data_IF_756636197733
#
_entry.id   IF_756636197733
#
_cell.length_a   1.000
_cell.length_b   1.000
_cell.length_c   1.000
_cell.angle_alpha   90.00
_cell.angle_beta   90.00
_cell.angle_gamma   90.00
#
_symmetry.space_group_name_H-M   'P 1'
#
loop_
_entity.id
_entity.type
_entity.pdbx_description
1 polymer ?
#
# COMPACT_ATOMS: atom_id res chain seq x y z
N UNK A 1 -9.86 27.98 -1.52
CA UNK A 1 -9.49 26.41 -1.37
C UNK A 1 -8.82 26.17 -0.51
N UNK A 2 -8.83 24.75 0.39
CA UNK A 2 -8.17 24.61 1.21
C UNK A 2 -7.67 23.24 0.67
N UNK A 3 -7.58 22.88 -0.06
CA UNK A 3 -6.97 21.36 -0.78
C UNK A 3 -7.76 21.26 -2.29
N UNK A 4 -6.98 20.32 -3.04
CA UNK A 4 -6.82 19.53 -4.44
C UNK A 4 -7.35 18.03 -3.94
N UNK A 5 -8.42 17.73 -4.84
CA UNK A 5 -8.27 16.02 -5.00
C UNK A 5 -8.46 15.70 -6.25
N UNK A 6 -7.87 14.71 -7.13
CA UNK A 6 -7.77 14.16 -8.04
C UNK A 6 -8.44 12.56 -8.10
N UNK A 7 -9.55 12.91 -9.20
CA UNK A 7 -10.67 11.79 -9.33
C UNK A 7 -10.44 11.37 -10.94
N UNK A 8 -10.41 9.87 -11.01
CA UNK A 8 -10.95 9.22 -12.44
C UNK A 8 -11.96 9.98 -12.64
N UNK A 9 -11.79 10.36 -14.18
CA UNK A 9 -12.97 10.79 -15.33
C UNK A 9 -14.14 9.49 -15.21
N UNK A 10 -13.16 8.71 -16.11
CA UNK A 10 -13.83 6.83 -16.36
C UNK A 10 -13.36 6.16 -14.85
N UNK A 11 -14.40 5.92 -13.72
CA UNK A 11 -14.30 5.24 -12.70
C UNK A 11 -14.02 3.59 -13.70
N UNK A 12 -13.35 2.96 -12.43
CA UNK A 12 -13.24 1.58 -13.17
C UNK A 12 -13.93 0.44 -12.36
N UNK A 13 -14.53 -0.23 -12.78
CA UNK A 13 -15.38 -1.49 -12.18
C UNK A 13 -14.76 -2.49 -12.07
N UNK A 14 -14.54 -2.91 -10.36
CA UNK A 14 -14.15 -3.74 -9.78
C UNK A 14 -14.89 -5.82 -9.78
N UNK A 15 -14.38 -6.50 -10.48
CA UNK A 15 -14.94 -7.48 -10.33
C UNK A 15 -15.21 -7.90 -8.98
N UNK A 16 -16.48 -8.40 -8.53
CA UNK A 16 -17.34 -8.73 -7.53
C UNK A 16 -16.19 -10.01 -6.64
N UNK A 17 -15.75 -9.44 -5.21
CA UNK A 17 -14.86 -10.72 -4.26
C UNK A 17 -15.55 -10.79 -3.11
N UNK A 18 -15.25 -11.65 -2.54
CA UNK A 18 -15.56 -11.71 -1.12
C UNK A 18 -14.30 -12.48 -0.66
N UNK A 19 -13.86 -12.17 0.38
CA UNK A 19 -12.65 -12.56 1.60
C UNK A 19 -12.88 -12.56 3.07
N UNK A 20 -12.50 -13.70 3.63
CA UNK A 20 -11.94 -14.13 5.03
C UNK A 20 -11.83 -13.32 5.61
N UNK A 21 -11.57 -11.92 6.76
CA UNK A 21 -10.66 -11.18 7.64
C UNK A 21 -9.98 -12.02 8.52
N UNK A 22 -8.50 -11.58 9.46
CA UNK A 22 -8.12 -12.42 10.25
C UNK A 22 -9.32 -12.70 11.71
N UNK A 23 -10.17 -12.24 11.53
CA UNK A 23 -11.21 -12.41 12.71
C UNK A 23 -11.93 -13.50 12.42
N UNK A 24 -12.20 -14.03 10.82
CA UNK A 24 -13.03 -14.82 10.46
C UNK A 24 -14.49 -14.63 9.99
N UNK A 25 -14.42 -13.19 9.71
CA UNK A 25 -15.57 -12.44 9.31
C UNK A 25 -15.51 -12.36 7.57
N UNK A 26 -16.47 -12.95 6.94
CA UNK A 26 -16.79 -13.07 5.55
C UNK A 26 -17.11 -11.44 5.24
N UNK A 27 -16.31 -10.83 4.24
CA UNK A 27 -16.38 -9.52 3.75
C UNK A 27 -16.90 -9.69 1.79
N UNK A 28 -17.62 -8.76 1.70
CA UNK A 28 -18.65 -9.29 -0.18
C UNK A 28 -18.15 -7.37 -0.20
N UNK A 29 -17.18 -7.36 -1.84
CA UNK A 29 -17.44 -6.18 -2.07
C UNK A 29 -18.92 -5.46 -2.40
N UNK A 30 -20.07 -6.40 -2.87
CA UNK A 30 -21.09 -6.27 -2.96
C UNK A 30 -21.80 -5.95 -1.78
N UNK A 31 -21.54 -6.10 -0.42
CA UNK A 31 -22.64 -5.76 0.56
C UNK A 31 -21.96 -4.21 0.92
N UNK A 32 -20.67 -3.96 0.52
CA UNK A 32 -20.01 -2.62 0.77
C UNK A 32 -20.88 -1.59 -0.32
N UNK A 33 -21.90 -1.93 -1.12
CA UNK A 33 -22.07 -0.62 -1.61
C UNK A 33 -22.68 0.17 -0.75
N UNK A 34 -22.92 1.24 -1.43
CA UNK A 34 -23.41 2.48 -0.46
C UNK A 34 -22.34 3.04 0.38
N UNK A 35 -21.39 2.64 0.50
CA UNK A 35 -20.13 3.40 1.33
C UNK A 35 -19.07 3.53 0.35
N UNK A 36 -18.39 4.43 0.52
CA UNK A 36 -16.91 4.85 0.48
C UNK A 36 -15.87 3.38 0.82
N UNK A 37 -15.27 2.79 0.09
CA UNK A 37 -14.22 1.78 0.39
C UNK A 37 -12.98 2.18 -0.02
N UNK A 38 -12.21 1.99 1.08
CA UNK A 38 -10.60 2.25 0.95
C UNK A 38 -10.08 0.62 1.19
N UNK A 39 -9.25 0.15 0.04
CA UNK A 39 -8.52 -1.03 0.14
C UNK A 39 -7.48 -0.88 0.20
N UNK A 40 -6.60 -0.78 1.12
CA UNK A 40 -4.96 -1.09 1.42
C UNK A 40 -4.10 -1.81 1.19
N UNK A 41 -2.84 -1.66 0.17
CA UNK A 41 -2.43 -2.48 0.24
C UNK A 41 -0.90 -2.40 1.23
N UNK A 42 -0.79 -2.96 2.38
CA UNK A 42 0.02 -2.85 3.58
C UNK A 42 1.21 -3.75 3.92
N UNK A 43 2.09 -3.99 4.95
CA UNK A 43 2.90 -5.12 5.15
C UNK A 43 3.45 -4.50 6.45
N UNK A 44 3.44 -5.80 7.46
CA UNK A 44 3.98 -5.05 8.78
C UNK A 44 5.83 -4.66 8.93
N UNK A 45 6.21 -5.19 7.69
CA UNK A 45 7.61 -4.67 7.91
C UNK A 45 7.83 -3.08 7.00
N UNK A 46 7.09 -2.56 6.31
CA UNK A 46 6.68 -1.22 5.57
C UNK A 46 6.76 -0.15 6.80
N UNK A 47 7.68 0.73 6.44
CA UNK A 47 7.58 2.19 8.24
C UNK A 47 6.35 2.69 7.37
N UNK A 48 6.32 3.27 5.91
CA UNK A 48 5.25 4.47 5.79
C UNK A 48 4.10 3.80 5.80
N UNK A 49 3.60 2.50 5.90
CA UNK A 49 2.38 1.92 5.49
C UNK A 49 1.89 1.81 7.84
N UNK A 50 3.29 1.46 8.70
CA UNK A 50 2.95 1.78 9.73
C UNK A 50 2.59 3.31 10.25
N UNK A 51 3.34 3.95 9.60
CA UNK A 51 3.33 5.43 9.68
C UNK A 51 1.63 6.11 9.23
N UNK A 52 0.71 5.76 8.46
CA UNK A 52 -0.29 6.04 8.06
C UNK A 52 -1.62 5.79 8.97
N UNK A 53 -0.90 3.95 9.34
CA UNK A 53 -2.31 3.23 10.85
C UNK A 53 -2.93 4.50 11.20
N UNK A 54 -2.48 5.00 12.41
CA UNK A 54 -3.22 5.97 12.93
C UNK A 54 -4.36 7.09 12.58
N UNK A 55 -4.02 7.31 11.26
CA UNK A 55 -4.68 8.41 10.47
C UNK A 55 -5.98 7.48 9.57
N UNK A 56 -4.97 6.40 9.42
CA UNK A 56 -6.64 5.34 9.12
C UNK A 56 -7.57 5.00 10.15
N UNK A 57 -6.96 4.78 11.24
CA UNK A 57 -7.98 4.49 12.62
C UNK A 57 -9.00 5.28 12.67
N UNK A 58 -8.30 6.66 12.78
CA UNK A 58 -9.26 7.69 13.00
C UNK A 58 -10.13 8.32 11.88
N UNK A 59 -9.67 8.63 11.04
CA UNK A 59 -10.82 8.47 9.53
C UNK A 59 -11.58 7.08 9.46
N UNK A 60 -11.37 5.87 9.90
CA UNK A 60 -12.66 4.81 10.01
C UNK A 60 -13.71 4.61 11.14
N UNK A 61 -13.25 5.58 12.09
CA UNK A 61 -14.05 5.52 13.56
C UNK A 61 -14.73 7.05 13.02
N UNK A 62 -14.39 8.32 12.66
CA UNK A 62 -15.09 9.27 12.11
C UNK A 62 -16.28 8.95 10.82
N UNK A 63 -15.95 7.96 10.35
CA UNK A 63 -16.69 8.12 9.24
C UNK A 63 -17.31 6.51 8.80
N UNK A 64 -17.10 5.64 9.96
CA UNK A 64 -18.16 4.38 9.90
C UNK A 64 -19.37 4.24 9.51
N UNK A 65 -19.82 5.17 9.57
CA UNK A 65 -21.58 4.55 8.87
C UNK A 65 -20.80 4.80 6.69
N UNK A 66 -20.21 5.97 6.37
CA UNK A 66 -19.84 6.24 5.56
C UNK A 66 -18.77 5.38 4.45
N UNK A 67 -18.28 4.77 5.42
CA UNK A 67 -16.22 4.52 4.82
C UNK A 67 -16.46 3.18 5.58
N UNK A 68 -15.54 2.04 4.39
CA UNK A 68 -15.13 1.22 5.46
C UNK A 68 -13.89 0.94 4.23
N UNK A 69 -12.68 1.04 5.22
CA UNK A 69 -11.09 0.85 5.09
C UNK A 69 -11.12 -0.76 5.00
N UNK A 70 -10.36 -1.44 4.47
CA UNK A 70 -9.66 -2.96 3.85
C UNK A 70 -8.49 -2.66 4.13
N UNK A 71 -7.69 -3.47 5.24
CA UNK A 71 -6.12 -3.67 4.64
C UNK A 71 -5.93 -5.05 3.92
N UNK A 72 -4.92 -4.85 3.43
CA UNK A 72 -4.55 -6.41 2.79
C UNK A 72 -3.25 -6.32 2.84
N UNK A 73 -2.67 -7.28 3.69
CA UNK A 73 -1.11 -7.62 4.64
C UNK A 73 -0.73 -8.16 2.78
N UNK A 74 0.37 -7.88 2.63
CA UNK A 74 1.12 -8.78 1.96
C UNK A 74 2.30 -9.44 2.34
N UNK A 75 2.17 -9.43 4.00
CA UNK A 75 3.08 -10.39 4.73
C UNK A 75 2.98 -11.77 4.61
N UNK A 76 4.30 -12.27 3.95
CA UNK A 76 4.74 -13.47 3.54
C UNK A 76 4.67 -14.57 5.00
N UNK A 77 5.01 -14.04 5.73
CA UNK A 77 4.61 -14.54 7.76
C UNK A 77 3.55 -14.86 7.95
N UNK A 78 2.71 -14.96 7.57
CA UNK A 78 1.51 -16.11 7.62
C UNK A 78 0.63 -15.14 8.43
N UNK A 79 -0.43 -15.43 8.83
CA UNK A 79 -1.70 -14.48 9.67
C UNK A 79 -1.47 -14.45 11.07
N UNK A 80 -0.75 -14.94 11.76
CA UNK A 80 -0.57 -15.03 13.30
C UNK A 80 0.47 -14.04 13.06
N UNK A 81 1.87 -13.55 12.11
CA UNK A 81 2.16 -12.38 12.63
C UNK A 81 1.57 -11.19 12.74
N UNK A 82 0.56 -10.91 11.28
CA UNK A 82 -0.66 -10.21 11.10
C UNK A 82 -1.46 -9.36 12.73
N UNK A 83 -2.05 -11.24 12.68
CA UNK A 83 -2.97 -11.08 13.52
C UNK A 83 -2.34 -10.30 14.73
N UNK A 84 -0.88 -10.54 15.50
CA UNK A 84 -0.49 -9.83 16.22
C UNK A 84 -0.33 -8.44 16.17
N UNK A 85 0.38 -7.54 14.99
CA UNK A 85 0.44 -6.42 14.87
C UNK A 85 -0.91 -5.50 14.77
N UNK A 86 -1.93 -6.26 14.34
CA UNK A 86 -3.45 -5.73 14.33
C UNK A 86 -3.83 -5.46 15.66
N UNK A 87 -3.26 -6.17 16.47
CA UNK A 87 -3.82 -6.31 17.82
C UNK A 87 -2.85 -5.18 18.84
N UNK A 88 -1.60 -5.28 18.19
CA UNK A 88 -0.70 -4.39 19.31
C UNK A 88 -1.13 -3.24 19.06
N UNK A 89 -1.28 -2.79 17.56
CA UNK A 89 -1.84 -1.24 16.92
C UNK A 89 -3.31 -0.80 17.28
N UNK A 90 -4.00 -1.72 17.80
CA UNK A 90 -5.31 -1.59 17.98
C UNK A 90 -6.36 -1.01 16.84
N UNK A 91 -6.04 -1.58 15.77
CA UNK A 91 -6.86 -1.51 14.02
C UNK A 91 -8.33 -1.76 14.17
N UNK A 92 -8.99 -0.80 13.81
CA UNK A 92 -10.42 -1.28 14.07
C UNK A 92 -11.12 -1.49 12.42
N UNK A 93 -10.33 -1.91 11.68
CA UNK A 93 -11.04 -2.33 10.43
C UNK A 93 -10.41 -3.52 10.04
N UNK A 94 -11.08 -4.26 9.01
CA UNK A 94 -10.87 -5.55 8.60
C UNK A 94 -9.27 -5.40 8.13
N UNK A 95 -8.43 -6.73 8.56
CA UNK A 95 -7.42 -6.95 7.93
C UNK A 95 -7.29 -8.38 7.21
N UNK A 96 -7.16 -8.55 6.03
CA UNK A 96 -7.05 -9.47 4.94
C UNK A 96 -5.55 -10.27 4.43
N UNK A 97 -5.32 -11.16 4.44
CA UNK A 97 -4.18 -11.57 3.82
C UNK A 97 -4.16 -11.30 2.39
N UNK A 98 -3.39 -10.97 1.83
CA UNK A 98 -3.04 -10.78 0.46
C UNK A 98 -3.76 -12.23 -0.25
N UNK A 99 -3.79 -12.58 -1.74
CA UNK A 99 -4.18 -13.65 -2.80
C UNK A 99 -3.66 -13.25 -4.08
N UNK A 100 -2.86 -14.01 -4.40
CA UNK A 100 -3.13 -13.49 -6.39
C UNK A 100 -4.27 -13.27 -6.67
N UNK A 101 -5.29 -13.77 -6.37
CA UNK A 101 -6.80 -13.47 -7.20
C UNK A 101 -7.46 -12.03 -6.42
N UNK A 102 -6.89 -12.13 -5.62
CA UNK A 102 -7.28 -10.62 -5.08
C UNK A 102 -6.23 -9.47 -5.82
N UNK A 103 -5.23 -9.73 -5.74
CA UNK A 103 -3.88 -8.54 -6.17
C UNK A 103 -4.63 -8.42 -7.80
N UNK A 104 -4.96 -9.35 -8.60
CA UNK A 104 -4.98 -9.26 -10.41
C UNK A 104 -6.62 -8.19 -10.27
N UNK A 105 -6.88 -8.42 -9.15
CA UNK A 105 -8.51 -7.07 -9.07
C UNK A 105 -7.78 -5.54 -9.09
N UNK A 106 -6.75 -5.53 -8.69
CA UNK A 106 -6.24 -4.48 -8.02
C UNK A 106 -4.73 -4.92 -8.63
N UNK A 107 -4.71 -4.01 -10.00
CA UNK A 107 -3.47 -4.06 -10.48
C UNK A 107 -2.75 -2.53 -10.20
N UNK A 108 -1.71 -3.43 -10.78
CA UNK A 108 -0.47 -2.51 -10.35
C UNK A 108 0.14 -2.07 -8.87
N UNK A 109 0.31 -3.12 -8.30
CA UNK A 109 0.34 -2.89 -6.96
C UNK A 109 1.92 -3.48 -7.18
N UNK A 110 3.13 -2.75 -7.24
CA UNK A 110 4.57 -2.95 -7.02
C UNK A 110 5.59 -2.13 -5.97
N UNK A 111 4.65 -1.28 -5.14
CA UNK A 111 5.22 -0.53 -3.97
C UNK A 111 3.95 -0.31 -2.90
N UNK A 112 4.32 -0.59 -1.34
CA UNK A 112 3.92 -0.14 -0.66
C UNK A 112 4.17 1.18 0.27
N UNK A 113 3.18 1.29 0.79
CA UNK A 113 1.93 1.40 0.81
C UNK A 113 0.76 1.41 -0.42
N UNK A 114 0.22 0.53 -1.31
CA UNK A 114 -0.88 1.21 -2.18
C UNK A 114 -2.21 1.08 -2.44
N UNK A 115 -3.02 2.38 -2.41
CA UNK A 115 -4.37 2.53 -1.84
C UNK A 115 -5.35 2.44 -2.90
N UNK A 116 -6.53 1.80 -3.08
CA UNK A 116 -7.83 1.93 -3.98
C UNK A 116 -8.60 2.99 -3.40
N UNK A 117 -9.23 3.96 -4.05
CA UNK A 117 -10.20 4.85 -2.92
C UNK A 117 -11.57 3.81 -4.08
N UNK A 118 -12.61 3.44 -3.95
CA UNK A 118 -13.84 2.76 -4.29
C UNK A 118 -15.02 4.17 -3.96
N UNK A 119 -15.81 4.57 -4.66
CA UNK A 119 -16.88 5.02 -4.65
C UNK A 119 -18.12 4.18 -4.35
N UNK A 120 -19.57 4.97 -4.01
CA UNK A 120 -20.48 4.00 -3.47
C UNK A 120 -20.79 3.13 -4.26
N UNK A 121 -20.46 2.77 -5.35
CA UNK A 121 -20.82 1.73 -6.78
C UNK A 121 -19.77 0.97 -6.28
N UNK A 122 -18.85 0.86 -5.90
CA UNK A 122 -17.84 -0.14 -5.85
C UNK A 122 -16.56 0.05 -6.98
N UNK A 123 -16.66 1.45 -7.57
CA UNK A 123 -15.84 1.36 -8.98
C UNK A 123 -14.53 2.24 -8.42
N UNK A 124 -13.43 1.91 -8.93
CA UNK A 124 -12.41 2.40 -8.34
C UNK A 124 -12.24 3.58 -9.22
N UNK A 125 -12.39 4.92 -8.24
CA UNK A 125 -11.98 6.47 -8.44
C UNK A 125 -10.71 7.05 -8.41
N UNK A 126 -10.09 6.43 -7.63
CA UNK A 126 -8.38 7.03 -7.34
C UNK A 126 -7.71 5.89 -6.73
N UNK A 127 -6.06 6.03 -6.78
CA UNK A 127 -5.26 5.29 -6.35
C UNK A 127 -3.71 5.83 -6.07
N UNK A 128 -3.36 5.80 -4.62
CA UNK A 128 -2.67 6.30 -4.64
C UNK A 128 -1.31 5.05 -4.14
N UNK A 129 0.02 5.62 -4.85
CA UNK A 129 0.85 5.13 -4.54
C UNK A 129 1.93 5.16 -3.66
N UNK A 130 2.33 5.31 -2.27
CA UNK A 130 2.90 5.92 -0.93
C UNK A 130 1.81 6.14 0.22
N UNK A 131 2.41 6.74 1.24
CA UNK A 131 1.90 7.01 2.34
C UNK A 131 0.74 7.98 1.99
N UNK A 132 -0.47 7.85 2.73
CA UNK A 132 -1.83 8.69 2.79
C UNK A 132 -1.82 9.98 3.91
N UNK A 133 -2.15 10.70 3.16
CA UNK A 133 -2.30 11.86 4.03
C UNK A 133 -3.59 11.85 4.81
N UNK A 134 -3.85 12.02 5.89
CA UNK A 134 -5.22 12.19 6.35
C UNK A 134 -6.10 12.81 6.19
N UNK A 135 -5.69 14.52 5.72
CA UNK A 135 -6.50 15.23 4.88
C UNK A 135 -6.95 14.83 3.67
N UNK A 136 -5.99 14.48 2.30
CA UNK A 136 -6.46 13.83 1.68
C UNK A 136 -7.99 13.19 1.43
N UNK A 137 -7.15 12.01 2.20
CA UNK A 137 -8.35 10.55 2.53
C UNK A 137 -9.56 10.93 3.34
N UNK A 138 -9.45 12.07 4.06
CA UNK A 138 -10.56 12.77 4.60
C UNK A 138 -11.59 13.62 3.65
N UNK A 139 -10.57 14.49 2.68
CA UNK A 139 -11.50 15.19 1.00
C UNK A 139 -12.28 14.26 0.90
N UNK A 140 -11.46 13.26 -0.17
CA UNK A 140 -11.78 12.54 -0.79
C UNK A 140 -13.13 11.48 -0.50
N UNK A 141 -13.39 11.08 1.14
CA UNK A 141 -14.13 9.96 1.80
C UNK A 141 -15.12 10.90 1.91
N UNK A 142 -14.98 12.65 2.51
CA UNK A 142 -16.69 13.29 2.69
C UNK A 142 -16.93 13.58 0.96
N UNK A 143 -16.02 13.85 -0.17
CA UNK A 143 -16.66 14.31 -1.51
C UNK A 143 -17.75 13.05 -1.88
N UNK A 144 -16.82 11.86 -2.05
CA UNK A 144 -17.61 10.17 -1.98
C UNK A 144 -19.15 9.84 -1.64
N UNK A 145 -18.60 10.63 -0.28
CA UNK A 145 -20.29 9.94 0.29
C UNK A 145 -21.16 11.06 0.41
N UNK A 146 -21.18 12.75 -0.75
CA UNK A 146 -21.83 13.61 -0.52
C UNK A 146 -21.67 14.22 1.19
N UNK A 147 -20.80 14.32 1.40
CA UNK A 147 -20.94 14.95 2.56
C UNK A 147 -20.13 16.44 1.89
N UNK A 148 -20.47 17.72 2.72
CA UNK A 148 -20.08 18.86 2.54
C UNK A 148 -18.55 19.15 2.59
N UNK A 149 -17.81 19.40 1.48
CA UNK A 149 -16.12 19.81 1.81
C UNK A 149 -16.08 20.70 0.68
N UNK A 150 -14.68 21.54 0.58
CA UNK A 150 -14.39 22.88 0.22
C UNK A 150 -13.06 22.40 -0.76
N UNK A 151 -13.51 21.29 -1.49
CA UNK A 151 -11.86 21.34 -1.94
C UNK A 151 -12.20 21.03 -3.69
N UNK A 152 -11.00 21.62 -4.15
CA UNK A 152 -11.00 21.86 -6.06
C UNK A 152 -10.75 20.00 -6.31
N UNK A 153 -11.43 19.71 -7.33
CA UNK A 153 -11.88 18.17 -7.60
C UNK A 153 -11.14 18.17 -9.58
N UNK A 154 -9.88 17.68 -9.24
CA UNK A 154 -9.47 17.30 -10.64
C UNK A 154 -9.89 16.15 -11.64
N UNK A 155 -10.32 16.26 -12.49
CA UNK A 155 -10.81 14.71 -13.14
C UNK A 155 -8.65 14.63 -14.10
N UNK A 156 -8.87 13.02 -14.02
CA UNK A 156 -7.63 12.76 -14.23
C UNK A 156 -8.41 11.41 -15.70
N UNK A 157 -7.57 11.10 -16.60
CA UNK A 157 -7.58 10.29 -17.32
C UNK A 157 -7.02 8.83 -16.66
N UNK A 158 -5.56 8.85 -16.19
CA UNK A 158 -5.75 7.79 -15.38
C UNK A 158 -5.12 7.93 -14.14
N UNK A 159 -5.51 6.54 -13.46
CA UNK A 159 -4.91 6.76 -11.89
C UNK A 159 -3.50 6.71 -11.69
N UNK A 160 -2.55 7.50 -10.91
CA UNK A 160 -1.46 7.74 -10.65
C UNK A 160 -0.76 6.28 -10.57
N UNK A 161 0.14 6.76 -11.83
CA UNK A 161 1.02 5.00 -12.08
C UNK A 161 2.31 5.04 -10.91
N UNK A 162 2.76 4.20 -10.74
CA UNK A 162 3.91 3.64 -10.13
C UNK A 162 5.21 4.92 -9.84
N UNK A 163 4.41 6.13 -9.35
CA UNK A 163 5.87 6.96 -8.99
C UNK A 163 5.93 6.72 -7.81
N UNK A 164 7.34 6.54 -7.13
CA UNK A 164 7.40 6.22 -5.99
C UNK A 164 7.45 7.53 -5.30
N UNK A 165 6.23 7.90 -4.89
CA UNK A 165 6.27 9.41 -3.87
C UNK A 165 5.86 8.77 -2.48
N UNK A 166 6.08 10.08 -1.50
CA UNK A 166 5.54 9.94 -0.17
C UNK A 166 6.00 8.28 0.30
N UNK A 167 7.13 8.09 0.41
CA UNK A 167 7.88 6.61 1.01
C UNK A 167 7.50 5.57 0.48
N UNK A 168 7.19 5.32 -0.66
CA UNK A 168 6.26 4.32 -0.97
C UNK A 168 8.04 2.77 -0.96
N UNK A 169 7.44 1.61 -0.67
CA UNK A 169 8.01 0.85 -0.62
C UNK A 169 8.50 0.00 -1.97
N UNK A 170 9.24 -0.44 -2.72
CA UNK A 170 9.51 -1.27 -3.15
C UNK A 170 9.10 -2.80 -2.97
N UNK A 171 8.17 -3.60 -3.59
CA UNK A 171 8.03 -4.99 -3.34
C UNK A 171 9.36 -5.82 -3.69
N UNK A 172 9.38 -5.49 -5.07
CA UNK A 172 10.54 -6.26 -5.98
C UNK A 172 11.51 -5.29 -6.37
N UNK A 173 12.75 -5.73 -6.61
CA UNK A 173 13.76 -4.61 -6.58
C UNK A 173 14.49 -5.31 -8.21
N UNK A 174 14.44 -4.48 -9.41
CA UNK A 174 14.81 -5.23 -10.50
C UNK A 174 16.58 -5.65 -10.62
N UNK A 175 16.43 -6.65 -11.05
CA UNK A 175 17.51 -7.01 -11.22
C UNK A 175 18.23 -7.58 -9.93
N UNK A 176 17.77 -8.10 -8.74
CA UNK A 176 18.26 -9.01 -7.55
C UNK A 176 17.16 -9.56 -7.36
N UNK A 177 17.07 -11.20 -7.23
CA UNK A 177 16.49 -11.93 -7.06
C UNK A 177 16.32 -12.28 -5.25
N UNK A 178 15.35 -12.42 -4.89
CA UNK A 178 14.64 -11.99 -2.92
C UNK A 178 14.14 -13.45 -3.38
N UNK A 179 13.96 -14.49 -4.25
CA UNK A 179 12.97 -15.83 -4.03
C UNK A 179 13.41 -16.96 -2.82
N UNK A 180 15.24 -16.71 -3.48
CA UNK A 180 15.71 -18.10 -2.76
C UNK A 180 15.35 -17.80 -0.68
N UNK A 181 15.09 -16.29 -0.69
CA UNK A 181 15.21 -16.13 1.32
C UNK A 181 13.94 -16.63 1.54
N UNK A 182 13.98 -17.06 3.15
CA UNK A 182 12.63 -16.72 3.67
C UNK A 182 11.80 -16.18 3.82
N UNK A 183 10.88 -15.71 4.04
CA UNK A 183 9.35 -14.43 4.25
C UNK A 183 10.41 -13.22 5.29
N UNK A 184 10.62 -13.91 6.41
CA UNK A 184 11.25 -12.82 7.11
C UNK A 184 12.69 -12.20 6.48
N UNK A 185 13.82 -12.78 6.38
CA UNK A 185 14.86 -12.50 5.51
C UNK A 185 14.31 -11.63 3.99
N UNK A 186 13.84 -12.37 3.73
CA UNK A 186 13.05 -10.92 2.95
C UNK A 186 12.20 -9.69 3.12
N UNK A 187 11.88 -9.73 3.59
CA UNK A 187 11.30 -8.28 4.43
C UNK A 187 12.37 -7.72 4.94
N UNK A 188 13.37 -8.46 5.49
CA UNK A 188 14.33 -7.38 6.23
C UNK A 188 15.45 -6.91 4.77
N UNK A 189 15.44 -7.67 3.64
CA UNK A 189 16.05 -7.12 2.38
C UNK A 189 15.18 -6.00 2.29
N UNK A 190 14.31 -6.20 1.87
CA UNK A 190 12.95 -5.10 1.40
C UNK A 190 13.60 -3.67 1.96
N UNK A 191 13.36 -3.81 3.36
CA UNK A 191 13.84 -2.75 4.49
C UNK A 191 14.65 -1.94 4.33
N UNK A 192 15.91 -2.88 3.78
CA UNK A 192 17.32 -2.13 4.07
C UNK A 192 17.80 -1.65 2.65
N UNK A 193 16.95 -2.21 1.34
CA UNK A 193 16.85 -2.09 0.14
C UNK A 193 16.50 -0.67 0.04
N UNK A 194 15.18 0.10 0.35
CA UNK A 194 14.79 0.82 0.20
C UNK A 194 14.97 1.99 1.45
N UNK A 195 15.60 1.42 2.19
CA UNK A 195 16.49 2.71 3.25
C UNK A 195 17.61 2.69 2.97
N UNK A 196 18.75 2.29 2.00
CA UNK A 196 19.68 2.12 2.22
C UNK A 196 20.00 3.47 0.93
N UNK A 197 21.04 4.78 1.25
CA UNK A 197 21.24 5.39 0.02
C UNK A 197 22.07 4.61 -0.75
N UNK A 198 21.95 5.06 -2.44
CA UNK A 198 22.34 4.49 -3.40
C UNK A 198 24.27 5.82 -3.66
N UNK A 199 25.00 5.37 -3.45
CA UNK A 199 26.18 5.86 -3.52
C UNK A 199 26.84 6.31 -5.24
N UNK A 200 25.61 6.43 -5.48
CA UNK A 200 26.26 7.05 -7.45
C UNK A 200 26.06 8.24 -7.27
N UNK A 201 25.30 9.38 -6.70
CA UNK A 201 25.02 10.34 -6.19
C UNK A 201 23.98 10.73 -7.13
N UNK A 202 22.97 10.09 -6.74
CA UNK A 202 21.67 10.42 -7.81
C UNK A 202 20.81 10.61 -6.17
N UNK A 203 21.36 10.97 -4.96
CA UNK A 203 20.14 11.07 -4.03
C UNK A 203 19.09 10.00 -3.36
N UNK A 204 19.32 8.87 -3.95
CA UNK A 204 17.85 8.06 -4.05
C UNK A 204 18.34 6.79 -3.01
N UNK A 205 17.61 6.55 -2.94
CA UNK A 205 17.41 4.84 -2.03
C UNK A 205 18.04 4.03 -3.11
N UNK A 206 18.70 2.68 -3.09
CA UNK A 206 19.36 1.75 -3.74
C UNK A 206 17.93 0.75 -4.54
N UNK A 207 17.06 0.71 -3.78
CA UNK A 207 15.69 0.96 -4.59
C UNK A 207 15.25 1.47 -5.65
N UNK A 208 14.91 3.10 -5.31
CA UNK A 208 14.45 3.51 -6.20
C UNK A 208 15.45 3.82 -7.11
N UNK A 209 16.85 3.67 -7.12
CA UNK A 209 17.79 3.87 -8.10
C UNK A 209 17.79 2.74 -9.43
N UNK A 210 17.55 1.75 -8.72
CA UNK A 210 17.45 0.50 -9.46
C UNK A 210 16.07 0.45 -10.58
N UNK A 211 14.67 0.91 -9.95
CA UNK A 211 13.71 1.45 -11.13
C UNK A 211 13.95 2.82 -12.33
N UNK A 212 14.49 3.64 -11.34
CA UNK A 212 14.27 4.79 -11.98
C UNK A 212 15.90 5.21 -12.99
N UNK A 213 16.65 3.98 -12.65
CA UNK A 213 18.06 3.92 -13.58
C UNK A 213 18.68 2.36 -13.60
N UNK A 214 17.95 1.91 -14.81
CA UNK A 214 18.36 0.79 -14.21
C UNK A 214 19.99 -0.07 -15.04
N UNK A 215 20.13 0.98 -15.15
CA UNK A 215 21.53 1.07 -16.00
C UNK A 215 22.67 1.37 -15.12
N UNK A 216 22.25 2.42 -13.87
CA UNK A 216 23.04 2.97 -13.30
C UNK A 216 24.07 1.10 -12.99
N UNK A 217 25.94 1.51 -12.74
CA UNK A 217 26.52 0.92 -12.24
C UNK A 217 26.86 0.54 -10.96
N UNK A 218 26.11 1.34 -9.93
CA UNK A 218 26.49 1.51 -8.43
C UNK A 218 25.56 0.73 -7.78
N UNK A 219 24.74 0.83 -8.06
CA UNK A 219 22.98 0.65 -7.64
C UNK A 219 22.97 -1.11 -7.57
N UNK A 220 23.08 -1.79 -8.49
CA UNK A 220 22.96 -3.44 -8.57
C UNK A 220 24.02 -4.17 -7.50
N UNK A 221 25.68 -3.42 -7.95
CA UNK A 221 26.39 -4.48 -7.13
C UNK A 221 25.89 -3.96 -5.59
N UNK A 222 25.28 -2.94 -5.12
CA UNK A 222 25.18 -2.81 -3.70
C UNK A 222 24.35 -2.69 -3.36
N UNK A 223 22.79 -3.45 -3.72
CA UNK A 223 21.87 -4.39 -3.85
C UNK A 223 22.32 -5.99 -3.80
N UNK A 224 22.92 -6.12 -4.35
CA UNK A 224 23.74 -7.73 -3.93
C UNK A 224 24.09 -7.74 -3.00
N UNK A 225 25.12 -7.00 -2.60
CA UNK A 225 25.39 -6.94 -1.48
C UNK A 225 24.82 -6.80 -0.05
N UNK A 226 23.89 -6.24 -0.04
CA UNK A 226 23.21 -5.60 1.26
C UNK A 226 22.18 -7.21 1.11
N UNK A 227 21.70 -7.60 0.28
CA UNK A 227 21.33 -9.41 0.13
C UNK A 227 22.33 -10.50 0.70
N UNK A 228 23.89 -10.26 0.22
CA UNK A 228 24.16 -10.83 0.67
C UNK A 228 25.03 -10.92 2.32
N UNK A 229 24.86 -9.56 2.77
CA UNK A 229 25.32 -9.40 4.05
C UNK A 229 23.83 -10.17 5.11
N UNK A 230 22.75 -10.60 4.71
CA UNK A 230 21.69 -10.90 5.36
C UNK A 230 21.34 -12.19 5.56
N UNK A 231 22.05 -12.94 3.97
CA UNK A 231 22.02 -14.13 3.97
C UNK A 231 23.62 -14.82 4.53
N UNK A 232 24.07 -14.40 5.02
CA UNK A 232 25.68 -14.47 5.73
C UNK A 232 25.14 -15.60 7.14
N UNK A 233 26.17 -16.80 6.85
CA UNK A 233 25.78 -17.23 8.78
C UNK A 233 26.02 -16.17 9.47
N UNK A 234 24.87 -15.90 10.69
CA UNK A 234 25.43 -15.36 12.14
C UNK A 234 27.12 -15.77 12.38
N UNK A 235 28.36 -14.90 12.15
CA UNK A 235 29.43 -15.69 12.96
C UNK A 235 28.89 -14.86 14.48
N UNK A 236 28.49 -16.26 15.04
CA UNK A 236 28.46 -16.28 16.70
C UNK A 236 30.22 -16.43 17.08
#
# INVERSE_FOLDING_TARGET
ITGEIELLRDPVTVADFSVTDLDGKRIALRDLRGKVVLINFWATWCPPCRAEIPDLIALQEKYRDQLQIIGISEDEGGPELVRRFVAEHQMNYPVVMSTPELERKFPGIGALPTSFVLDRQARVVQKHVGMLTARTTEYETRHLAGLPVNVAIEEVDQAQGLKLENGAQLMSIPGVDLAPLTPAKRAEALQKLNAAPCTCGCDLTVAKCRVDDPSCGVSLPLARQIVAQITAPDHQ
#
